data_IF_742108187862
#
_entry.id   IF_742108187862
#
_cell.length_a   1.000
_cell.length_b   1.000
_cell.length_c   1.000
_cell.angle_alpha   90.00
_cell.angle_beta   90.00
_cell.angle_gamma   90.00
#
_symmetry.space_group_name_H-M   'P 1'
#
loop_
_entity.id
_entity.type
_entity.pdbx_description
1 polymer ?
#
# COMPACT_ATOMS: atom_id res chain seq x y z
N UNK A 1 11.62 4.28 -13.80
CA UNK A 1 10.68 4.49 -13.88
C UNK A 1 10.72 3.36 -12.40
N UNK A 2 9.93 4.31 -11.24
CA UNK A 2 9.71 3.52 -9.69
C UNK A 2 8.79 3.05 -9.74
N UNK A 3 8.19 2.01 -8.74
CA UNK A 3 7.26 1.49 -8.77
C UNK A 3 6.44 1.73 -7.97
N UNK A 4 6.75 2.80 -7.15
CA UNK A 4 5.46 3.80 -6.92
C UNK A 4 5.00 5.09 -7.65
N UNK A 5 5.95 5.29 -8.94
CA UNK A 5 5.17 6.02 -9.77
C UNK A 5 4.67 5.09 -11.08
N UNK A 6 4.61 3.66 -10.75
CA UNK A 6 4.12 2.90 -11.41
C UNK A 6 2.68 2.95 -10.83
N UNK A 7 2.35 2.70 -9.35
CA UNK A 7 1.33 2.55 -8.70
C UNK A 7 0.31 3.33 -8.52
N UNK A 8 0.86 5.11 -8.37
CA UNK A 8 0.27 6.02 -8.63
C UNK A 8 -0.30 5.99 -10.23
N UNK A 9 0.25 5.76 -11.55
CA UNK A 9 -0.56 6.33 -12.35
C UNK A 9 -1.18 4.76 -13.06
N UNK A 10 -1.46 3.62 -12.05
CA UNK A 10 -2.21 2.79 -12.45
C UNK A 10 -3.16 3.00 -11.14
N UNK A 11 -3.37 4.14 -10.09
CA UNK A 11 -3.92 4.21 -9.52
C UNK A 11 -4.04 3.68 -8.01
N UNK A 12 -3.42 3.10 -7.92
CA UNK A 12 -2.80 2.30 -6.42
C UNK A 12 -1.86 2.95 -5.60
N UNK A 13 -2.21 2.75 -4.17
CA UNK A 13 -1.39 2.96 -3.37
C UNK A 13 -0.83 2.13 -2.55
N UNK A 14 0.07 1.79 -1.62
CA UNK A 14 0.53 0.69 -0.95
C UNK A 14 0.73 1.06 0.61
N UNK A 15 0.12 -0.07 1.43
CA UNK A 15 0.01 0.02 2.82
C UNK A 15 0.65 -1.01 3.14
N UNK A 16 1.54 -1.19 4.59
CA UNK A 16 2.13 -1.93 5.18
C UNK A 16 0.87 -2.80 6.18
N UNK A 17 1.29 -3.65 6.34
CA UNK A 17 0.72 -4.41 7.92
C UNK A 17 1.64 -4.19 9.19
N UNK A 18 1.05 -3.57 10.16
CA UNK A 18 2.47 -3.43 11.36
C UNK A 18 2.35 -4.59 11.81
N UNK A 19 1.47 -5.59 11.92
CA UNK A 19 1.79 -7.28 12.42
C UNK A 19 2.65 -8.46 12.12
N UNK A 20 2.53 -7.74 10.59
CA UNK A 20 3.38 -9.18 9.54
C UNK A 20 4.62 -7.91 9.19
N UNK A 21 4.68 -6.73 8.99
CA UNK A 21 5.79 -6.16 8.02
C UNK A 21 5.10 -6.27 6.49
N UNK A 22 4.46 -7.12 6.06
CA UNK A 22 3.96 -7.48 5.02
C UNK A 22 3.59 -5.97 3.57
N UNK A 23 3.71 -6.05 2.96
CA UNK A 23 2.95 -4.71 1.58
C UNK A 23 2.42 -5.31 1.11
N UNK A 24 1.10 -4.68 0.76
CA UNK A 24 0.03 -4.89 -0.03
C UNK A 24 -0.49 -3.36 -0.63
N UNK A 25 -0.71 -4.01 -1.96
CA UNK A 25 -1.45 -2.72 -2.70
C UNK A 25 -2.85 -2.66 -2.44
N UNK A 26 -3.22 -1.53 -2.83
CA UNK A 26 -4.85 -0.61 -2.39
C UNK A 26 -5.19 0.11 -3.37
N UNK A 27 -6.37 -0.27 -3.49
CA UNK A 27 -6.88 1.48 -4.41
C UNK A 27 -6.41 3.07 -3.72
N UNK A 28 -6.50 3.70 -4.63
CA UNK A 28 -5.96 4.57 -4.39
C UNK A 28 -7.27 5.36 -3.12
N UNK A 29 -7.01 6.40 -1.64
CA UNK A 29 -7.98 6.67 -0.66
C UNK A 29 -8.61 5.24 0.33
N UNK A 30 -8.01 4.44 -0.29
CA UNK A 30 -8.19 3.40 1.29
C UNK A 30 -7.98 3.39 2.72
N UNK A 31 -6.55 4.46 2.24
CA UNK A 31 -6.32 4.74 3.67
C UNK A 31 -6.98 5.96 4.32
N UNK A 32 -7.78 6.72 3.45
CA UNK A 32 -8.56 7.68 3.68
C UNK A 32 -10.11 7.40 4.06
N UNK A 33 -10.74 6.01 4.26
CA UNK A 33 -11.66 5.58 4.60
C UNK A 33 -11.78 4.12 5.63
N UNK A 34 -9.85 3.56 6.05
CA UNK A 34 -9.79 2.51 6.65
C UNK A 34 -9.56 3.06 8.26
N UNK A 35 -10.61 3.39 8.95
CA UNK A 35 -10.30 3.35 10.46
C UNK A 35 -9.47 2.08 11.42
N UNK A 36 -8.98 1.45 10.61
CA UNK A 36 -8.23 0.75 11.61
C UNK A 36 -6.76 1.31 11.63
N UNK A 37 -6.34 0.18 12.41
CA UNK A 37 -4.93 0.46 12.84
C UNK A 37 -3.74 -0.64 11.98
N UNK A 38 -4.29 -1.58 11.75
CA UNK A 38 -3.64 -2.42 11.69
C UNK A 38 -2.48 -2.13 9.77
N UNK A 39 -3.44 -1.40 8.71
CA UNK A 39 -2.92 -1.21 7.78
C UNK A 39 -2.36 0.22 7.60
N UNK A 40 -0.91 0.64 7.67
CA UNK A 40 -0.52 2.00 7.65
C UNK A 40 0.45 2.18 6.06
N UNK A 41 0.08 3.56 5.37
CA UNK A 41 0.42 4.13 4.50
C UNK A 41 2.08 3.52 4.30
N UNK A 42 2.05 3.16 3.23
CA UNK A 42 3.66 3.42 3.06
C UNK A 42 4.92 4.79 2.98
N UNK A 43 5.42 4.83 3.61
CA UNK A 43 5.86 6.16 3.47
C UNK A 43 7.76 6.25 3.19
N UNK A 44 8.30 4.98 3.05
CA UNK A 44 9.54 5.04 2.79
C UNK A 44 9.38 4.11 1.19
N UNK A 45 10.49 4.84 0.94
CA UNK A 45 10.61 4.75 -0.81
C UNK A 45 11.34 3.58 -0.90
N UNK A 46 12.21 2.65 0.25
CA UNK A 46 12.36 1.28 0.50
C UNK A 46 11.64 0.27 0.45
N UNK A 47 10.58 0.60 0.95
CA UNK A 47 9.41 -0.30 0.59
C UNK A 47 8.56 -0.26 -0.48
N UNK A 48 9.35 0.12 -1.29
CA UNK A 48 8.57 0.10 -2.82
C UNK A 48 9.77 -0.91 -3.56
N UNK A 49 10.76 -1.27 -3.28
CA UNK A 49 11.45 -2.54 -3.31
C UNK A 49 10.78 -3.67 -3.16
N UNK A 50 9.89 -3.90 -1.48
CA UNK A 50 9.66 -4.88 -1.42
C UNK A 50 9.02 -5.41 -2.38
N UNK A 51 8.84 -7.13 -2.22
CA UNK A 51 7.48 -7.75 -2.93
C UNK A 51 6.31 -7.16 -2.16
N UNK A 52 4.85 -7.11 -3.32
CA UNK A 52 3.62 -6.79 -2.86
C UNK A 52 2.90 -8.41 -2.34
N UNK A 53 2.83 -8.72 -0.97
CA UNK A 53 1.64 -9.72 -0.43
C UNK A 53 0.69 -9.98 -0.74
N UNK A 54 0.16 -9.19 -1.55
CA UNK A 54 -1.32 -9.06 -2.15
C UNK A 54 -2.07 -7.82 -2.59
N UNK A 55 -3.38 -7.74 -2.65
CA UNK A 55 -4.47 -6.73 -2.95
C UNK A 55 -5.30 -6.76 -1.95
N UNK A 56 -5.86 -5.14 -1.35
CA UNK A 56 -6.69 -5.15 -0.52
C UNK A 56 -7.42 -4.22 -0.94
N UNK A 57 -8.88 -4.90 -1.45
CA UNK A 57 -10.08 -4.07 -2.43
C UNK A 57 -10.73 -3.12 -1.02
N UNK A 58 -11.17 -1.81 -1.17
CA UNK A 58 -12.12 -0.98 -0.76
C UNK A 58 -13.25 -1.77 -0.61
N UNK A 59 -13.80 -1.92 0.66
CA UNK A 59 -15.54 -2.43 0.60
C UNK A 59 -16.34 -1.32 0.51
#
# INVERSE_FOLDING_TARGET
>A
MSQKQSDATLGYERVYDIETGEIYKTTNGFTDVYDGKRYQPVTDDNMYAEPISGYIEKQ
#
